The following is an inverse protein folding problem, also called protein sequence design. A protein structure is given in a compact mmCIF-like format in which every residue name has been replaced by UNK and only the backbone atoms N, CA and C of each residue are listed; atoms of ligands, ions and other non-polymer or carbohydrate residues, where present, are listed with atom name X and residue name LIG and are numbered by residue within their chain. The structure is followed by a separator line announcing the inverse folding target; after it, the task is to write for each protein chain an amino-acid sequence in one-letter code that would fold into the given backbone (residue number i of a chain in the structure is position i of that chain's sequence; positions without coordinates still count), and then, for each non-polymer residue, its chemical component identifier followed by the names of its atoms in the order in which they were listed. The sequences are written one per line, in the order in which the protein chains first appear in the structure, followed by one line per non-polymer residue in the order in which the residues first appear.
data_IF_571953181122
#
_entry.id   IF_571953181122
#
_cell.length_a   1.000
_cell.length_b   1.000
_cell.length_c   1.000
_cell.angle_alpha   90.00
_cell.angle_beta   90.00
_cell.angle_gamma   90.00
#
_symmetry.space_group_name_H-M   'P 1'
#
loop_
_entity.id
_entity.type
_entity.pdbx_description
1 polymer ?
#
# COMPACT_ATOMS: atom_id res chain seq x y z
N UNK A 1 15.41 -35.79 -32.56
CA UNK A 1 15.21 -35.87 -34.27
C UNK A 1 14.78 -37.51 -34.36
N UNK A 2 13.65 -37.55 -33.98
CA UNK A 2 12.73 -39.63 -34.01
C UNK A 2 13.39 -40.28 -32.99
N UNK A 3 12.24 -40.94 -32.72
CA UNK A 3 10.67 -41.38 -32.72
C UNK A 3 10.20 -41.97 -31.65
N UNK A 4 8.76 -41.64 -31.87
CA UNK A 4 7.56 -42.06 -31.16
C UNK A 4 7.28 -43.33 -31.82
N UNK A 5 7.64 -44.43 -30.87
CA UNK A 5 6.87 -46.37 -30.88
C UNK A 5 7.86 -47.08 -30.11
N UNK A 6 6.97 -47.28 -28.79
CA UNK A 6 5.83 -48.72 -28.44
C UNK A 6 5.33 -48.15 -27.47
N UNK A 7 4.02 -48.30 -28.11
CA UNK A 7 2.87 -48.44 -26.97
C UNK A 7 2.70 -49.75 -26.70
N UNK A 8 3.34 -50.12 -25.59
CA UNK A 8 2.76 -51.57 -25.01
C UNK A 8 1.53 -51.15 -24.34
N UNK A 9 0.52 -51.36 -25.45
CA UNK A 9 -0.82 -51.47 -24.86
C UNK A 9 -1.01 -52.20 -23.06
N UNK A 10 -1.16 -52.41 -22.35
CA UNK A 10 -2.23 -52.64 -21.46
C UNK A 10 -2.93 -53.10 -21.58
N UNK A 11 -3.77 -53.71 -21.39
CA UNK A 11 -5.76 -54.10 -22.13
C UNK A 11 -6.70 -53.68 -20.51
N UNK A 12 -6.83 -52.28 -21.14
CA UNK A 12 -7.82 -51.56 -20.53
C UNK A 12 -9.26 -52.74 -20.46
N UNK A 13 -9.44 -52.82 -19.17
CA UNK A 13 -10.73 -53.96 -19.31
C UNK A 13 -12.04 -53.23 -19.40
N UNK A 14 -12.57 -53.41 -21.19
CA UNK A 14 -13.88 -52.82 -21.53
C UNK A 14 -14.61 -53.14 -20.37
N UNK A 15 -15.40 -52.22 -19.99
CA UNK A 15 -16.43 -52.08 -19.11
C UNK A 15 -17.70 -52.67 -20.54
N UNK A 16 -18.13 -53.91 -20.09
CA UNK A 16 -19.26 -53.99 -21.21
C UNK A 16 -20.30 -53.30 -20.92
N UNK A 17 -20.87 -52.58 -21.61
CA UNK A 17 -22.09 -52.03 -21.90
C UNK A 17 -23.22 -53.04 -21.14
N UNK A 18 -23.73 -53.32 -20.44
CA UNK A 18 -24.92 -53.84 -19.83
C UNK A 18 -25.54 -52.87 -19.27
N UNK A 19 -25.94 -51.76 -19.76
CA UNK A 19 -27.09 -51.21 -18.90
C UNK A 19 -28.44 -51.46 -19.07
N UNK A 20 -28.20 -52.16 -17.63
CA UNK A 20 -29.56 -52.40 -16.75
C UNK A 20 -28.90 -51.92 -15.15
N UNK A 21 -28.58 -50.78 -15.26
CA UNK A 21 -28.89 -49.23 -13.87
C UNK A 21 -30.44 -49.38 -13.82
N UNK A 22 -31.01 -49.76 -12.67
CA UNK A 22 -32.37 -49.61 -12.37
C UNK A 22 -32.53 -48.06 -11.88
N UNK A 23 -33.05 -47.11 -13.31
CA UNK A 23 -33.23 -45.90 -13.34
C UNK A 23 -35.02 -46.05 -12.51
N UNK A 24 -34.51 -46.32 -11.16
CA UNK A 24 -35.40 -45.39 -10.22
C UNK A 24 -34.70 -44.92 -8.92
N UNK A 25 -33.72 -44.01 -8.94
CA UNK A 25 -32.88 -43.72 -7.77
C UNK A 25 -32.76 -41.84 -8.26
N UNK A 26 -33.62 -40.95 -7.49
CA UNK A 26 -33.48 -39.45 -7.69
C UNK A 26 -32.07 -39.08 -7.44
N UNK A 27 -31.39 -37.92 -8.16
CA UNK A 27 -30.17 -37.77 -8.57
C UNK A 27 -29.83 -37.13 -6.59
N UNK A 28 -28.88 -37.73 -6.91
CA UNK A 28 -28.41 -37.08 -5.12
C UNK A 28 -27.91 -35.85 -5.20
N UNK A 29 -28.14 -35.19 -4.71
CA UNK A 29 -27.90 -33.56 -4.56
C UNK A 29 -26.22 -33.59 -4.11
N UNK A 30 -25.72 -32.75 -4.57
CA UNK A 30 -23.59 -32.64 -4.64
C UNK A 30 -23.83 -32.13 -3.11
N UNK A 31 -23.01 -32.60 -1.99
CA UNK A 31 -23.04 -32.21 -0.86
C UNK A 31 -21.78 -30.99 -1.06
N UNK A 32 -21.71 -30.17 -0.77
CA UNK A 32 -20.61 -29.53 -0.18
C UNK A 32 -19.66 -29.62 0.59
N UNK A 33 -18.53 -29.66 -0.34
CA UNK A 33 -17.22 -29.99 0.41
C UNK A 33 -17.19 -29.64 1.45
N UNK A 34 -16.70 -30.32 2.43
CA UNK A 34 -15.90 -29.53 4.03
C UNK A 34 -14.51 -28.25 3.44
N UNK A 35 -15.64 -27.40 3.34
CA UNK A 35 -14.13 -26.05 3.86
C UNK A 35 -14.39 -25.74 5.47
N UNK A 36 -13.07 -26.50 5.67
CA UNK A 36 -12.47 -26.64 6.97
C UNK A 36 -10.95 -25.30 6.89
N UNK A 37 -11.74 -24.08 6.84
CA UNK A 37 -11.05 -22.99 7.23
C UNK A 37 -11.56 -23.30 8.80
N UNK A 38 -10.18 -23.36 9.57
CA UNK A 38 -10.85 -22.80 11.42
C UNK A 38 -11.69 -22.01 11.44
N UNK A 39 -12.50 -21.58 11.79
CA UNK A 39 -13.47 -20.44 11.67
C UNK A 39 -12.45 -19.31 12.80
N UNK A 40 -12.08 -18.87 11.85
CA UNK A 40 -11.72 -17.04 12.46
C UNK A 40 -12.89 -16.57 13.29
N UNK A 41 -12.19 -16.72 15.05
CA UNK A 41 -13.13 -16.19 15.61
C UNK A 41 -13.33 -14.95 15.63
N UNK A 42 -14.82 -14.28 15.17
CA UNK A 42 -15.52 -13.55 14.84
C UNK A 42 -15.29 -11.86 15.27
N UNK A 43 -14.90 -12.38 16.97
CA UNK A 43 -14.41 -11.27 17.87
C UNK A 43 -13.54 -10.89 17.84
N UNK A 44 -12.28 -11.76 17.96
CA UNK A 44 -11.20 -11.39 17.32
C UNK A 44 -10.86 -10.56 15.85
N UNK A 45 -11.64 -11.12 14.76
CA UNK A 45 -11.53 -10.37 14.11
C UNK A 45 -12.01 -8.92 14.15
N UNK A 46 -13.26 -8.39 14.87
CA UNK A 46 -13.41 -7.23 15.36
C UNK A 46 -12.80 -6.44 15.86
N UNK A 47 -12.38 -6.73 17.15
CA UNK A 47 -11.36 -6.37 17.87
C UNK A 47 -9.96 -6.01 17.24
N UNK A 48 -9.12 -6.36 16.08
CA UNK A 48 -8.26 -6.38 14.85
C UNK A 48 -8.95 -4.92 14.48
N UNK A 49 -10.10 -5.25 13.85
CA UNK A 49 -10.78 -4.19 12.99
C UNK A 49 -10.81 -2.71 13.59
N UNK A 50 -11.49 -2.97 15.23
CA UNK A 50 -11.51 -1.74 15.90
C UNK A 50 -10.12 -1.06 16.16
N UNK A 51 -9.26 -1.61 15.85
CA UNK A 51 -7.82 -1.07 17.16
C UNK A 51 -7.16 -0.66 15.12
N UNK A 52 -7.46 -1.48 14.22
CA UNK A 52 -6.96 -0.61 12.86
C UNK A 52 -7.47 0.62 13.01
N UNK A 53 -8.69 0.70 12.94
CA UNK A 53 -9.30 1.31 12.70
C UNK A 53 -9.13 2.99 13.87
N UNK A 54 -9.05 2.68 14.92
CA UNK A 54 -8.21 3.85 16.02
C UNK A 54 -7.24 4.19 15.22
N UNK A 55 -5.91 3.52 14.84
CA UNK A 55 -4.84 3.48 14.96
C UNK A 55 -4.80 4.60 13.71
N UNK A 56 -5.58 4.01 12.28
CA UNK A 56 -6.14 4.94 11.07
C UNK A 56 -6.30 6.58 11.19
N UNK A 57 -7.69 6.27 12.28
CA UNK A 57 -7.79 8.31 12.88
C UNK A 57 -6.77 8.63 13.42
N UNK A 58 -6.16 7.93 14.45
CA UNK A 58 -4.43 8.99 14.69
C UNK A 58 -3.82 8.73 13.88
N UNK A 59 -3.45 8.45 12.89
CA UNK A 59 -2.36 8.49 11.69
C UNK A 59 -3.03 9.50 11.33
N UNK A 60 -3.98 9.92 10.30
CA UNK A 60 -4.79 11.06 9.79
C UNK A 60 -4.54 12.08 10.12
N UNK A 61 -4.72 12.07 11.93
CA UNK A 61 -4.89 13.48 12.89
C UNK A 61 -3.26 13.85 12.51
N UNK A 62 -2.29 13.00 13.12
CA UNK A 62 -1.16 12.89 12.92
C UNK A 62 -0.59 13.63 11.36
N UNK A 63 -0.96 13.18 10.07
CA UNK A 63 -1.04 13.53 8.51
C UNK A 63 -1.19 14.93 8.63
N UNK A 64 -2.37 15.61 9.28
CA UNK A 64 -3.25 16.60 9.25
C UNK A 64 -2.41 17.68 9.76
N UNK A 65 -1.84 17.40 11.15
CA UNK A 65 -0.73 18.34 11.63
C UNK A 65 0.70 18.52 11.22
N UNK A 66 0.80 17.12 10.70
CA UNK A 66 2.42 17.46 10.24
C UNK A 66 2.87 18.26 8.54
N UNK A 67 1.11 18.23 8.05
CA UNK A 67 1.26 19.30 6.76
C UNK A 67 0.77 20.50 7.14
N UNK A 68 -0.06 21.01 8.37
CA UNK A 68 -0.17 22.33 8.78
C UNK A 68 1.01 22.91 8.90
N UNK A 69 1.78 21.91 9.99
CA UNK A 69 3.83 22.85 10.37
C UNK A 69 4.29 22.72 9.06
N UNK A 70 4.23 22.03 7.75
CA UNK A 70 4.47 22.32 6.65
C UNK A 70 4.29 23.25 6.40
N UNK A 71 3.32 23.91 6.14
CA UNK A 71 2.70 25.27 5.71
C UNK A 71 3.09 26.12 5.94
N UNK A 72 3.11 26.50 7.60
CA UNK A 72 3.77 27.19 7.99
C UNK A 72 5.26 27.39 8.09
N UNK A 73 5.65 26.47 8.27
CA UNK A 73 6.85 25.87 8.24
C UNK A 73 7.45 27.17 7.26
N UNK A 74 7.21 27.12 5.53
CA UNK A 74 6.87 27.41 4.20
C UNK A 74 6.86 28.60 4.23
N UNK A 75 5.86 29.14 4.98
CA UNK A 75 5.89 30.76 5.31
C UNK A 75 6.17 31.26 5.62
N UNK A 76 6.94 30.68 6.54
CA UNK A 76 7.90 31.74 7.92
C UNK A 76 9.42 31.45 7.03
N UNK A 77 9.59 30.37 6.20
CA UNK A 77 11.20 30.80 5.27
C UNK A 77 10.38 31.47 4.25
N UNK A 78 9.74 31.93 3.49
CA UNK A 78 9.33 32.93 2.39
C UNK A 78 9.58 34.25 3.06
N UNK A 79 8.89 34.46 4.28
CA UNK A 79 9.20 35.60 4.66
C UNK A 79 10.14 36.71 4.74
N UNK A 80 11.04 35.39 5.74
CA UNK A 80 12.07 35.52 6.28
C UNK A 80 13.49 35.74 5.14
N UNK A 81 12.75 34.91 3.75
CA UNK A 81 13.53 35.38 2.34
C UNK A 81 13.10 37.14 2.23
N UNK A 82 12.13 37.41 2.08
CA UNK A 82 11.76 38.72 1.83
C UNK A 82 12.31 39.52 2.56
N UNK A 83 12.57 39.63 4.08
CA UNK A 83 13.21 40.55 4.88
C UNK A 83 14.87 40.65 5.06
N UNK A 84 15.05 39.57 4.47
CA UNK A 84 16.79 39.23 4.20
C UNK A 84 17.11 39.70 2.95
N UNK A 85 16.12 40.12 2.37
CA UNK A 85 16.62 40.67 0.80
C UNK A 85 16.09 41.97 1.51
N UNK A 86 15.32 42.65 1.99
CA UNK A 86 14.93 43.99 2.17
C UNK A 86 16.13 44.69 3.11
N UNK A 87 16.94 43.77 4.07
CA UNK A 87 17.90 44.04 5.03
C UNK A 87 19.25 44.22 4.01
N UNK A 88 19.48 43.27 2.89
CA UNK A 88 20.47 43.17 2.21
C UNK A 88 20.47 44.87 1.51
N UNK A 89 19.28 44.83 0.87
CA UNK A 89 19.26 45.81 -0.05
C UNK A 89 19.60 47.51 0.64
N UNK A 90 19.04 47.72 1.76
CA UNK A 90 19.26 48.59 2.95
C UNK A 90 20.81 48.62 3.31
N UNK A 91 21.52 47.38 3.52
CA UNK A 91 23.18 47.57 3.59
C UNK A 91 23.71 47.97 2.59
N UNK A 92 23.39 47.44 1.06
CA UNK A 92 24.05 48.11 -0.39
C UNK A 92 23.60 49.30 -0.48
N UNK A 93 22.20 49.72 -0.40
CA UNK A 93 21.96 51.31 -0.60
C UNK A 93 22.74 51.75 0.50
N UNK A 94 23.08 51.74 1.71
CA UNK A 94 23.99 52.69 2.77
C UNK A 94 25.09 53.01 2.24
N UNK A 95 25.92 53.74 2.29
CA UNK A 95 27.35 54.46 2.48
C UNK A 95 27.94 54.23 3.22
N UNK A 96 26.92 54.01 4.53
CA UNK A 96 27.76 53.73 6.19
C UNK A 96 28.21 52.43 6.11
N UNK A 97 27.53 51.74 4.83
CA UNK A 97 27.90 50.10 5.11
C UNK A 97 28.97 49.58 4.02
N UNK A 98 29.20 50.67 2.78
CA UNK A 98 30.08 50.34 2.08
C UNK A 98 31.67 50.65 2.74
N UNK A 99 31.44 51.77 3.36
CA UNK A 99 32.76 52.39 3.85
C UNK A 99 33.35 51.96 4.70
N UNK A 100 33.10 50.71 5.23
CA UNK A 100 33.89 49.67 6.19
C UNK A 100 34.58 48.58 5.30
N UNK A 101 34.19 48.46 4.31
CA UNK A 101 34.75 46.93 3.16
C UNK A 101 35.97 47.86 2.46
N UNK A 102 36.30 49.08 2.50
CA UNK A 102 37.94 49.75 2.02
C UNK A 102 39.07 49.30 2.81
N UNK A 103 38.22 49.01 4.10
CA UNK A 103 39.89 48.63 4.94
C UNK A 103 40.88 47.50 4.77
N UNK A 104 40.92 46.56 3.85
CA UNK A 104 40.94 45.51 4.04
C UNK A 104 42.09 45.34 2.23
N UNK A 105 43.17 46.05 1.96
CA UNK A 105 44.13 46.14 1.57
C UNK A 105 45.66 46.59 1.81
N UNK A 106 46.37 47.08 2.56
CA UNK A 106 47.50 47.35 2.42
C UNK A 106 48.58 46.35 2.10
#
# INVERSE_FOLDING_TARGET
MTDFSTVSNEDIPLADDDDNVPINGTPRPAQPLPREEPPEDPEEKARLISQVLELQNTLDDLSQRVDSVKEESLKLRSENQVLGQYIQNLMASSSVFQSSNTGGKQ
#
